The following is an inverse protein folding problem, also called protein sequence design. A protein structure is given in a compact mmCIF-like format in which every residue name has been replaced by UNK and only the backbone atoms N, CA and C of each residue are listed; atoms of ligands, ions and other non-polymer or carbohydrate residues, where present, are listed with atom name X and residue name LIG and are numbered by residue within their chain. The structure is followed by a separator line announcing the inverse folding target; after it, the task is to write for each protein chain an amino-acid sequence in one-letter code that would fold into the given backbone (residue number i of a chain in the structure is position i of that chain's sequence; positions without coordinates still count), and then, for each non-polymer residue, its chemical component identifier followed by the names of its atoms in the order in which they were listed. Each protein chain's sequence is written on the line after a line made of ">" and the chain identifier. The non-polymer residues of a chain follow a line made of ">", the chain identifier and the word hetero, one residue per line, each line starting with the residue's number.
data_IF_836699133056
#
_entry.id   IF_836699133056
#
_cell.length_a   1.000
_cell.length_b   1.000
_cell.length_c   1.000
_cell.angle_alpha   90.00
_cell.angle_beta   90.00
_cell.angle_gamma   90.00
#
_symmetry.space_group_name_H-M   'P 1'
#
loop_
_entity.id
_entity.type
_entity.pdbx_description
1 polymer ?
#
# COMPACT_ATOMS: atom_id res chain seq x y z
N UNK A 1 10.68 -7.73 -23.16
CA UNK A 1 10.45 -7.47 -22.33
C UNK A 1 9.12 -7.76 -22.00
N UNK A 2 8.87 -8.89 -20.69
CA UNK A 2 7.59 -8.95 -20.63
C UNK A 2 7.35 -8.14 -19.69
N UNK A 3 6.14 -6.90 -19.65
CA UNK A 3 6.35 -5.99 -18.69
C UNK A 3 5.50 -6.63 -17.25
N UNK A 4 6.00 -6.58 -16.18
CA UNK A 4 4.96 -7.09 -15.09
C UNK A 4 4.01 -6.26 -14.96
N UNK A 5 2.91 -6.86 -14.59
CA UNK A 5 1.57 -6.37 -14.41
C UNK A 5 1.99 -5.70 -12.91
N UNK A 6 1.75 -4.03 -12.86
CA UNK A 6 1.82 -3.91 -11.81
C UNK A 6 0.55 -3.13 -11.18
N UNK A 7 0.07 -3.90 -10.21
CA UNK A 7 -1.22 -3.69 -9.14
C UNK A 7 -1.39 -2.20 -9.35
N UNK A 8 -2.66 -2.68 -9.35
CA UNK A 8 -3.49 -0.86 -9.04
C UNK A 8 -2.93 0.08 -7.74
N UNK A 9 -2.31 1.27 -7.50
CA UNK A 9 -2.32 1.62 -6.43
C UNK A 9 -3.98 2.11 -5.81
N UNK A 10 -3.73 2.54 -4.24
CA UNK A 10 -5.39 3.33 -4.11
C UNK A 10 -5.51 4.02 -5.08
N UNK A 11 -4.22 5.28 -4.97
CA UNK A 11 -4.76 6.20 -5.94
C UNK A 11 -5.26 6.13 -7.81
N UNK A 12 -4.79 4.92 -8.60
CA UNK A 12 -5.28 4.80 -9.38
C UNK A 12 -7.20 4.27 -9.00
N UNK A 13 -7.37 3.51 -8.38
CA UNK A 13 -8.59 3.47 -7.81
C UNK A 13 -9.61 4.30 -7.43
N UNK A 14 -9.32 5.63 -6.88
CA UNK A 14 -9.64 6.89 -7.11
C UNK A 14 -10.14 7.68 -8.21
N UNK A 15 -9.15 7.44 -9.17
CA UNK A 15 -9.28 8.65 -10.62
C UNK A 15 -10.13 7.27 -11.47
N UNK A 16 -10.23 5.98 -11.25
CA UNK A 16 -10.72 5.56 -12.21
C UNK A 16 -12.22 4.54 -11.79
N UNK A 17 -13.22 3.87 -12.60
CA UNK A 17 -13.94 3.16 -11.97
C UNK A 17 -14.52 2.27 -13.05
N UNK A 18 -15.35 1.05 -12.22
CA UNK A 18 -15.72 0.12 -13.03
C UNK A 18 -16.07 0.25 -14.66
N UNK A 19 -16.87 1.24 -15.08
CA UNK A 19 -16.86 1.26 -16.47
C UNK A 19 -15.45 1.66 -17.37
N UNK A 20 -14.76 2.58 -16.36
CA UNK A 20 -13.68 3.14 -17.07
C UNK A 20 -12.43 1.41 -17.16
N UNK A 21 -12.54 0.60 -16.65
CA UNK A 21 -11.48 -0.43 -16.38
C UNK A 21 -11.95 -1.51 -17.44
N UNK A 22 -13.69 -1.93 -17.50
CA UNK A 22 -13.83 -2.32 -18.57
C UNK A 22 -13.63 -2.07 -20.24
N UNK A 23 -13.79 -0.83 -20.18
CA UNK A 23 -12.87 -0.02 -21.59
C UNK A 23 -11.25 -0.11 -21.41
N UNK A 24 -10.69 -0.09 -20.60
CA UNK A 24 -9.62 -0.22 -20.24
C UNK A 24 -9.16 -1.81 -20.77
N UNK A 25 -10.04 -2.64 -20.36
CA UNK A 25 -9.36 -4.23 -20.45
C UNK A 25 -9.92 -5.09 -22.21
N UNK A 26 -10.67 -3.92 -22.83
CA UNK A 26 -11.05 -4.07 -23.98
C UNK A 26 -10.28 -3.19 -25.55
N UNK A 27 -9.93 -1.93 -24.40
CA UNK A 27 -8.92 -1.46 -25.85
C UNK A 27 -7.48 -2.46 -26.66
N UNK A 28 -7.10 -3.31 -25.94
CA UNK A 28 -5.84 -3.65 -26.44
C UNK A 28 -6.24 -4.74 -27.57
N UNK A 29 -7.70 -5.00 -27.91
CA UNK A 29 -7.95 -6.01 -28.74
C UNK A 29 -9.01 -5.45 -29.93
N UNK A 30 -8.37 -3.67 -29.57
CA UNK A 30 -9.12 -2.88 -30.52
C UNK A 30 -7.76 -2.50 -31.95
N UNK A 31 -7.77 -3.21 -32.96
CA UNK A 31 -6.67 -2.83 -34.09
C UNK A 31 -6.71 -2.13 -35.12
N UNK A 32 -7.40 -1.13 -34.70
CA UNK A 32 -7.50 0.11 -35.58
C UNK A 32 -7.79 1.92 -34.83
N UNK A 33 -7.23 2.62 -35.65
CA UNK A 33 -7.51 4.52 -34.83
C UNK A 33 -8.16 4.34 -34.12
N UNK A 34 -9.81 3.88 -33.70
CA UNK A 34 -10.47 3.77 -32.78
C UNK A 34 -10.02 3.87 -31.23
N UNK A 35 -8.86 2.61 -31.68
CA UNK A 35 -8.59 2.02 -30.20
C UNK A 35 -7.42 3.20 -29.37
N UNK A 36 -7.43 3.46 -30.54
CA UNK A 36 -6.33 4.92 -30.02
C UNK A 36 -7.09 5.96 -29.21
N UNK A 37 -7.97 6.34 -30.03
CA UNK A 37 -8.56 7.66 -30.02
C UNK A 37 -9.34 7.34 -28.51
N UNK A 38 -9.56 6.41 -27.95
CA UNK A 38 -10.89 5.39 -26.92
C UNK A 38 -9.65 5.23 -26.18
N UNK A 39 -7.97 4.84 -26.02
CA UNK A 39 -7.31 4.35 -25.63
C UNK A 39 -6.73 6.38 -24.59
N UNK A 40 -6.88 7.50 -25.52
CA UNK A 40 -6.65 8.70 -25.30
C UNK A 40 -7.28 8.84 -24.58
N UNK A 41 -9.09 8.98 -24.76
CA UNK A 41 -10.46 9.73 -24.04
C UNK A 41 -10.27 9.15 -22.72
N UNK A 42 -10.33 7.72 -22.94
CA UNK A 42 -9.84 6.98 -21.13
C UNK A 42 -8.92 7.83 -20.35
N UNK A 43 -7.60 7.96 -20.54
CA UNK A 43 -6.87 8.70 -20.36
C UNK A 43 -6.64 10.10 -19.60
N UNK A 44 -7.57 10.91 -20.72
CA UNK A 44 -8.34 12.59 -20.41
C UNK A 44 -8.80 12.74 -19.22
N UNK A 45 -10.32 10.98 -19.32
CA UNK A 45 -10.80 11.19 -18.05
C UNK A 45 -9.72 10.61 -17.00
N UNK A 46 -9.55 9.74 -16.77
CA UNK A 46 -8.33 9.63 -15.64
C UNK A 46 -7.99 11.00 -14.88
N UNK A 47 -7.17 11.87 -15.69
CA UNK A 47 -6.58 13.07 -15.58
C UNK A 47 -7.88 14.20 -15.18
N UNK A 48 -8.63 14.53 -15.49
CA UNK A 48 -10.14 14.85 -15.25
C UNK A 48 -10.21 14.35 -13.81
N UNK A 49 -10.32 13.12 -13.28
CA UNK A 49 -10.66 13.14 -11.99
C UNK A 49 -9.14 12.94 -11.08
N UNK A 50 -8.39 12.99 -11.34
CA UNK A 50 -6.72 13.02 -10.43
C UNK A 50 -7.06 15.02 -10.29
N UNK A 51 -7.82 15.96 -10.96
CA UNK A 51 -7.59 17.06 -11.12
C UNK A 51 -8.16 17.49 -9.67
N UNK A 52 -9.65 16.73 -9.64
CA UNK A 52 -10.82 16.49 -8.46
C UNK A 52 -10.52 15.87 -7.28
N UNK A 53 -9.55 15.13 -6.91
CA UNK A 53 -9.46 14.78 -5.86
C UNK A 53 -8.96 15.34 -4.82
N UNK A 54 -7.95 16.41 -5.08
CA UNK A 54 -6.80 17.24 -4.31
C UNK A 54 -7.66 19.15 -4.72
N UNK A 55 -8.67 18.83 -5.22
CA UNK A 55 -9.55 20.82 -5.16
C UNK A 55 -11.22 19.90 -3.78
N UNK A 56 -11.43 18.95 -3.60
CA UNK A 56 -12.55 18.57 -3.22
C UNK A 56 -11.78 18.57 -1.57
N UNK A 57 -12.00 19.65 -1.06
CA UNK A 57 -11.60 19.18 0.29
C UNK A 57 -12.26 18.21 1.32
N UNK A 58 -13.67 18.18 1.01
CA UNK A 58 -14.56 17.15 1.09
C UNK A 58 -13.69 15.60 0.89
N UNK A 59 -13.46 15.05 -0.20
CA UNK A 59 -12.63 13.86 -0.67
C UNK A 59 -11.65 13.60 0.34
N UNK A 60 -10.62 14.27 0.23
CA UNK A 60 -9.50 14.74 1.42
C UNK A 60 -9.98 14.60 2.81
N UNK A 61 -11.20 15.40 3.66
CA UNK A 61 -11.39 14.93 4.47
C UNK A 61 -12.11 13.57 4.49
N UNK A 62 -12.68 13.31 3.74
CA UNK A 62 -13.45 12.03 3.94
C UNK A 62 -12.75 10.53 3.75
N UNK A 63 -11.41 11.07 2.74
CA UNK A 63 -9.97 9.83 3.28
C UNK A 63 -9.42 10.16 4.39
N UNK A 64 -9.30 11.12 5.02
CA UNK A 64 -8.59 11.58 5.76
C UNK A 64 -8.85 10.48 7.81
N UNK A 65 -10.42 10.13 7.59
CA UNK A 65 -10.69 9.01 9.06
C UNK A 65 -10.41 7.98 8.56
N UNK A 66 -9.92 7.33 7.30
CA UNK A 66 -9.74 6.11 7.15
C UNK A 66 -8.30 5.45 6.58
N UNK A 67 -7.79 6.51 6.68
CA UNK A 67 -6.05 6.43 6.44
C UNK A 67 -5.16 7.13 7.42
N UNK A 68 -5.82 7.30 8.33
CA UNK A 68 -4.35 7.91 9.14
C UNK A 68 -3.49 6.90 9.79
N UNK A 69 -2.36 7.10 9.65
CA UNK A 69 -1.38 6.37 9.97
C UNK A 69 0.17 5.70 8.93
N UNK A 70 0.93 6.56 9.62
CA UNK A 70 2.48 6.13 8.70
C UNK A 70 2.34 4.34 8.42
N UNK A 71 2.04 3.78 9.03
CA UNK A 71 2.00 2.31 9.42
C UNK A 71 1.32 1.74 7.97
N UNK A 72 -0.11 2.31 8.07
CA UNK A 72 -1.03 1.91 6.80
C UNK A 72 -0.47 2.46 5.68
N UNK A 73 0.34 3.37 5.73
CA UNK A 73 0.66 3.72 4.19
C UNK A 73 1.64 2.58 4.04
N UNK A 74 2.94 2.72 4.96
CA UNK A 74 3.98 1.56 5.00
C UNK A 74 3.59 0.70 4.09
N UNK A 75 2.17 -0.25 4.75
CA UNK A 75 2.13 -1.65 4.28
C UNK A 75 1.22 -1.55 2.70
N UNK A 76 0.83 -0.46 2.22
CA UNK A 76 0.43 -0.29 0.94
C UNK A 76 1.85 0.11 0.07
N UNK A 77 2.41 0.29 0.55
CA UNK A 77 3.95 0.57 -0.51
C UNK A 77 4.58 -1.06 -0.22
N UNK A 78 4.29 -1.72 0.52
CA UNK A 78 5.07 -2.60 0.36
C UNK A 78 4.73 -3.44 -0.77
N UNK A 79 3.03 -3.87 -1.31
CA UNK A 79 2.71 -4.76 -2.07
C UNK A 79 3.30 -4.27 -3.70
N UNK A 80 4.79 -3.09 -3.88
CA UNK A 80 5.29 -2.59 -5.31
C UNK A 80 6.66 -2.49 -4.95
N UNK A 81 7.32 -3.67 -3.78
CA UNK A 81 8.43 -3.06 -3.21
C UNK A 81 9.24 -4.66 -4.26
N UNK A 82 10.18 -5.18 -4.30
CA UNK A 82 11.08 -6.13 -4.29
C UNK A 82 11.11 -6.84 -3.25
N UNK A 83 11.78 -7.60 -3.23
CA UNK A 83 11.93 -8.86 -2.25
C UNK A 83 12.91 -8.46 -1.16
N UNK A 84 14.03 -7.44 -1.42
CA UNK A 84 14.95 -6.85 -0.81
C UNK A 84 14.31 -5.86 0.00
N UNK A 85 13.97 -4.83 -0.75
CA UNK A 85 13.38 -3.63 -0.09
C UNK A 85 12.18 -3.67 0.74
N UNK A 86 11.60 -4.67 0.31
CA UNK A 86 10.63 -5.26 1.35
C UNK A 86 10.44 -5.67 2.50
N UNK A 87 11.67 -6.63 2.54
CA UNK A 87 12.33 -7.50 4.26
C UNK A 87 13.03 -6.01 5.17
N UNK A 88 13.55 -5.47 4.33
CA UNK A 88 14.16 -3.61 4.95
C UNK A 88 12.56 -3.04 5.69
N UNK A 89 11.88 -2.80 4.54
CA UNK A 89 10.84 -2.20 5.31
C UNK A 89 9.92 -2.77 5.93
N UNK A 90 9.72 -4.36 6.14
CA UNK A 90 9.00 -4.87 7.46
C UNK A 90 10.12 -5.06 8.52
N UNK A 91 11.39 -4.59 8.50
CA UNK A 91 12.72 -4.63 9.93
C UNK A 91 12.36 -3.14 9.74
N UNK A 92 12.53 -2.28 10.01
CA UNK A 92 12.16 -0.68 9.99
C UNK A 92 10.61 -0.26 10.95
N UNK A 93 9.78 -1.40 9.96
CA UNK A 93 8.44 -1.25 10.73
C UNK A 93 8.23 -2.13 12.36
N UNK A 94 9.14 -3.35 12.30
CA UNK A 94 9.20 -4.24 13.55
C UNK A 94 9.76 -2.88 14.62
N UNK A 95 10.91 -2.16 13.78
CA UNK A 95 11.31 -1.47 15.03
C UNK A 95 10.39 -0.59 15.39
N UNK A 96 9.66 0.08 14.69
CA UNK A 96 9.14 1.07 15.29
C UNK A 96 7.15 0.66 15.93
N UNK A 97 6.95 -0.27 15.85
CA UNK A 97 6.19 -1.49 16.59
C UNK A 97 6.81 -1.43 18.37
N UNK A 98 8.26 -1.87 17.87
CA UNK A 98 9.13 -1.65 19.59
C UNK A 98 9.29 -0.78 19.99
N UNK A 99 9.75 0.59 19.81
CA UNK A 99 9.64 1.87 20.08
C UNK A 99 8.71 2.77 20.22
N UNK A 100 7.47 2.02 20.42
CA UNK A 100 5.92 2.76 20.60
C UNK A 100 4.98 1.96 21.81
N UNK A 101 5.87 0.48 22.08
CA UNK A 101 5.24 0.00 23.16
C UNK A 101 5.89 0.57 24.46
N UNK A 102 4.61 0.76 25.69
CA UNK A 102 5.58 1.41 27.17
C UNK A 102 6.70 0.31 27.37
N UNK A 103 7.02 0.86 28.02
CA UNK A 103 8.64 0.45 28.86
C UNK A 103 8.50 -1.47 29.62
N UNK A 104 7.20 -1.30 30.21
CA UNK A 104 6.76 -2.34 31.05
C UNK A 104 6.82 -3.87 29.35
N UNK A 105 6.04 -3.52 28.32
CA UNK A 105 5.77 -4.42 27.40
C UNK A 105 6.77 -4.36 26.39
N UNK A 106 7.60 -3.45 26.78
CA UNK A 106 9.13 -3.79 26.15
C UNK A 106 10.28 -4.44 26.56
N UNK A 107 10.15 -4.56 28.03
CA UNK A 107 10.89 -5.41 29.10
C UNK A 107 10.42 -6.59 29.20
N UNK A 108 8.98 -7.15 28.49
CA UNK A 108 8.71 -8.47 28.63
C UNK A 108 8.71 -8.90 27.52
N UNK A 109 8.98 -8.08 26.33
CA UNK A 109 9.09 -9.06 24.96
C UNK A 109 10.87 -9.03 25.09
N UNK A 110 11.92 -8.44 25.58
CA UNK A 110 13.02 -8.70 25.51
C UNK A 110 13.20 -9.65 26.65
N UNK A 111 12.57 -9.65 27.91
CA UNK A 111 12.48 -10.71 28.81
C UNK A 111 12.20 -12.16 28.13
N UNK A 112 11.34 -12.35 27.08
CA UNK A 112 11.29 -13.29 26.42
C UNK A 112 11.66 -14.04 25.42
N UNK A 113 12.73 -12.89 24.75
CA UNK A 113 13.33 -13.22 23.68
C UNK A 113 15.07 -13.45 24.00
N UNK A 114 15.40 -13.02 25.29
CA UNK A 114 16.53 -12.99 25.66
C UNK A 114 16.53 -13.88 27.46
N UNK A 115 15.51 -14.57 27.72
CA UNK A 115 15.59 -15.29 28.94
C UNK A 115 15.26 -16.58 29.07
N UNK A 116 15.08 -17.09 27.34
CA UNK A 116 15.35 -18.37 27.12
C UNK A 116 16.72 -19.13 27.76
N UNK A 117 16.33 -19.95 28.83
CA UNK A 117 17.32 -21.07 29.77
C UNK A 117 18.30 -20.56 30.24
N UNK A 118 17.93 -20.13 31.63
CA UNK A 118 18.72 -20.25 33.19
C UNK A 118 17.98 -20.82 33.72
N UNK A 119 17.05 -21.42 34.20
CA UNK A 119 16.97 -22.31 35.16
C UNK A 119 16.62 -23.68 35.15
N UNK A 120 17.68 -24.24 34.95
CA UNK A 120 17.91 -25.84 35.70
C UNK A 120 17.26 -25.96 37.03
N UNK A 121 16.21 -26.37 37.43
CA UNK A 121 15.73 -26.73 38.42
C UNK A 121 16.71 -27.00 39.62
N UNK A 122 16.85 -26.15 40.35
CA UNK A 122 17.45 -26.81 41.44
C UNK A 122 16.30 -26.85 42.31
N UNK A 123 16.05 -28.12 42.69
CA UNK A 123 15.03 -28.37 43.70
C UNK A 123 15.22 -30.06 44.25
N UNK A 124 15.91 -29.95 45.76
CA UNK A 124 15.32 -31.49 46.46
C UNK A 124 16.78 -32.48 45.97
#
# INVERSE_FOLDING_TARGET
>A
MEKQQLKQTKYDSLVTNRTMQLVKAVIPYINNDAGTLIGMLIKFQELQNAARINNNVAIAAMNADKHKGMENMLDDIKDFLDDDNREMLENIMSMMEMMSMDENAMNDFIGSFMGGDFNQTNNN
#
